data_IF_411394026939
#
_entry.id   IF_411394026939
#
_cell.length_a   1.000
_cell.length_b   1.000
_cell.length_c   1.000
_cell.angle_alpha   90.00
_cell.angle_beta   90.00
_cell.angle_gamma   90.00
#
_symmetry.space_group_name_H-M   'P 1'
#
loop_
_entity.id
_entity.type
_entity.pdbx_description
1 polymer ?
#
# COMPACT_ATOMS: atom_id res chain seq x y z
N UNK A 1 -23.28 -5.28 11.70
CA UNK A 1 -21.96 -4.51 10.72
C UNK A 1 -20.90 -5.38 10.20
N UNK A 2 -21.16 -5.45 8.84
CA UNK A 2 -19.75 -6.47 8.72
C UNK A 2 -18.43 -6.59 8.92
N UNK A 3 -17.50 -6.78 9.55
CA UNK A 3 -16.25 -6.67 10.10
C UNK A 3 -15.44 -6.02 9.26
N UNK A 4 -16.15 -6.23 7.88
CA UNK A 4 -14.79 -5.48 6.72
C UNK A 4 -15.05 -4.01 6.25
N UNK A 5 -16.50 -3.87 6.50
CA UNK A 5 -17.17 -2.52 6.34
C UNK A 5 -17.03 -1.50 7.29
N UNK A 6 -16.71 -1.71 8.71
CA UNK A 6 -15.78 -1.35 10.30
C UNK A 6 -14.59 -1.22 9.85
N UNK A 7 -13.86 -1.75 9.23
CA UNK A 7 -12.48 -1.71 9.38
C UNK A 7 -11.86 -1.38 8.08
N UNK A 8 -12.57 -0.95 7.16
CA UNK A 8 -12.60 0.10 5.72
C UNK A 8 -12.91 1.23 5.85
N UNK A 9 -14.68 1.39 6.61
CA UNK A 9 -14.53 2.95 6.85
C UNK A 9 -13.47 4.06 7.93
N UNK A 10 -12.69 2.90 9.01
CA UNK A 10 -11.47 3.60 9.46
C UNK A 10 -10.54 3.60 8.42
N UNK A 11 -9.88 3.25 7.59
CA UNK A 11 -9.26 3.71 6.35
C UNK A 11 -9.99 4.57 5.71
N UNK A 12 -10.69 4.60 5.16
CA UNK A 12 -11.42 5.55 4.37
C UNK A 12 -11.33 6.76 5.19
N UNK A 13 -11.39 6.69 6.51
CA UNK A 13 -11.27 8.27 7.31
C UNK A 13 -10.04 8.77 7.50
N UNK A 14 -8.77 8.16 6.89
CA UNK A 14 -7.63 8.84 6.69
C UNK A 14 -7.46 9.21 5.03
N UNK A 15 -8.46 8.85 4.06
CA UNK A 15 -8.07 9.30 2.68
C UNK A 15 -7.28 8.66 1.71
N UNK A 16 -7.55 8.71 0.84
CA UNK A 16 -6.91 8.01 -0.25
C UNK A 16 -5.72 8.26 -0.50
N UNK A 17 -4.84 9.12 -0.70
CA UNK A 17 -3.72 10.12 -0.34
C UNK A 17 -2.82 9.73 0.65
N UNK A 18 -3.38 9.49 1.95
CA UNK A 18 -2.58 9.37 2.55
C UNK A 18 -2.88 7.40 3.48
N UNK A 19 -3.65 7.09 2.47
CA UNK A 19 -3.52 5.40 2.49
C UNK A 19 -2.47 5.10 1.70
N UNK A 20 -2.28 5.28 0.60
CA UNK A 20 -1.36 5.25 -0.57
C UNK A 20 0.13 5.63 -0.22
N UNK A 21 0.25 7.01 0.68
CA UNK A 21 1.51 6.95 1.73
C UNK A 21 1.73 5.85 2.34
N UNK A 22 0.95 5.60 3.10
CA UNK A 22 1.33 4.65 4.51
C UNK A 22 1.39 3.25 3.90
N UNK A 23 0.32 2.85 3.17
CA UNK A 23 0.21 1.24 2.74
C UNK A 23 1.09 1.30 1.37
N UNK A 24 1.18 2.14 0.13
CA UNK A 24 1.54 1.51 -0.88
C UNK A 24 3.26 2.03 -1.06
N UNK A 25 3.86 3.13 -0.40
CA UNK A 25 5.31 3.82 -0.18
C UNK A 25 5.80 3.40 0.70
N UNK A 26 5.32 3.50 2.01
CA UNK A 26 6.16 3.25 3.24
C UNK A 26 6.01 1.69 3.94
N UNK A 27 4.77 0.89 3.98
CA UNK A 27 4.54 -0.31 4.51
C UNK A 27 5.29 -1.19 3.03
N UNK A 28 4.54 -1.20 1.83
CA UNK A 28 5.61 -1.54 0.76
C UNK A 28 6.45 -1.36 0.14
N UNK A 29 6.57 -0.19 -0.51
CA UNK A 29 7.79 0.08 -1.29
C UNK A 29 9.12 0.53 -0.42
N UNK A 30 9.08 1.09 0.86
CA UNK A 30 10.23 0.92 1.61
C UNK A 30 11.16 -0.46 2.41
N UNK A 31 9.42 -1.35 2.84
CA UNK A 31 9.80 -2.40 3.42
C UNK A 31 10.35 -3.69 2.38
N UNK A 32 10.29 -3.69 1.18
CA UNK A 32 10.89 -3.89 0.05
C UNK A 32 12.36 -3.81 -0.44
N UNK A 33 12.39 -2.06 -0.10
CA UNK A 33 13.46 -1.58 -0.60
C UNK A 33 14.63 -2.22 0.83
N UNK A 34 14.02 -1.97 1.58
CA UNK A 34 15.14 -2.79 3.27
C UNK A 34 15.21 -4.00 2.83
N UNK A 35 14.52 -5.04 3.09
CA UNK A 35 14.56 -6.65 2.56
C UNK A 35 15.75 -6.69 1.70
N UNK A 36 15.49 -5.99 0.04
CA UNK A 36 16.43 -6.34 -0.83
C UNK A 36 18.01 -6.13 -0.54
N UNK A 37 17.85 -5.05 0.44
CA UNK A 37 19.27 -4.08 0.57
C UNK A 37 19.59 -4.95 1.98
N UNK A 38 18.79 -5.89 2.44
CA UNK A 38 19.46 -6.57 3.65
C UNK A 38 20.38 -7.72 2.76
N UNK A 39 19.30 -8.42 1.80
CA UNK A 39 20.32 -9.58 1.35
C UNK A 39 21.04 -9.10 0.29
N UNK A 40 21.41 -7.80 -0.21
CA UNK A 40 22.29 -7.51 -1.37
C UNK A 40 23.80 -6.94 0.04
N UNK A 41 23.68 -7.11 1.04
CA UNK A 41 24.67 -7.08 2.23
C UNK A 41 25.00 -8.21 2.50
N UNK A 42 24.02 -8.94 2.92
CA UNK A 42 24.25 -10.43 3.22
C UNK A 42 25.10 -11.16 2.16
N UNK A 43 24.51 -11.24 0.52
CA UNK A 43 25.21 -11.97 -0.50
C UNK A 43 26.18 -11.31 -0.81
N UNK A 44 26.71 -9.96 -0.99
CA UNK A 44 27.68 -9.43 -1.54
C UNK A 44 28.76 -8.60 -0.77
N UNK A 45 28.57 -8.49 1.04
CA UNK A 45 29.23 -8.02 1.49
C UNK A 45 29.21 -6.31 1.23
N UNK A 46 28.41 -5.79 0.39
CA UNK A 46 28.39 -4.28 0.16
C UNK A 46 26.87 -4.51 -0.50
N UNK A 47 26.33 -3.09 -0.40
CA UNK A 47 25.12 -2.56 -0.76
C UNK A 47 25.30 -1.22 -2.11
N UNK A 48 25.35 -1.56 -3.33
CA UNK A 48 25.81 -0.51 -4.61
C UNK A 48 24.71 0.51 -4.15
N UNK A 49 25.20 1.88 -3.69
CA UNK A 49 24.51 3.19 -3.82
C UNK A 49 23.54 3.30 -4.98
N UNK A 50 23.94 2.79 -6.33
CA UNK A 50 23.07 3.23 -7.28
C UNK A 50 21.99 2.66 -7.39
N UNK A 51 22.25 1.21 -6.76
CA UNK A 51 20.92 0.11 -6.62
C UNK A 51 19.90 0.35 -5.72
N UNK A 52 20.67 1.08 -4.49
CA UNK A 52 19.86 1.27 -3.85
C UNK A 52 19.25 2.23 -3.48
N UNK A 53 20.03 3.41 -4.59
CA UNK A 53 18.83 4.79 -4.86
C UNK A 53 17.60 4.09 -6.15
N UNK A 54 17.97 3.25 -6.95
CA UNK A 54 17.29 2.73 -7.77
C UNK A 54 16.02 1.94 -7.19
N UNK A 55 16.39 1.41 -6.31
CA UNK A 55 15.23 0.58 -5.20
C UNK A 55 14.26 1.80 -4.66
N UNK A 56 14.81 2.74 -4.03
CA UNK A 56 14.23 3.54 -3.01
C UNK A 56 13.51 4.25 -4.14
N UNK A 57 13.57 4.48 -5.03
CA UNK A 57 12.55 5.13 -6.40
C UNK A 57 11.47 4.36 -6.98
N UNK A 58 12.06 3.28 -7.32
CA UNK A 58 10.98 2.32 -8.13
C UNK A 58 10.14 1.32 -7.05
N UNK A 59 10.39 0.77 -5.95
CA UNK A 59 9.57 0.46 -5.15
C UNK A 59 8.05 1.17 -4.84
N UNK A 60 8.61 2.10 -3.96
CA UNK A 60 7.71 2.91 -4.02
C UNK A 60 6.73 3.49 -5.00
N UNK A 61 7.21 3.87 -6.16
CA UNK A 61 6.13 4.21 -7.05
C UNK A 61 5.66 2.98 -7.57
N UNK A 62 5.85 1.92 -7.49
CA UNK A 62 5.37 0.26 -7.62
C UNK A 62 3.95 0.23 -6.57
N UNK A 63 4.85 0.51 -5.22
CA UNK A 63 4.20 0.46 -4.52
C UNK A 63 2.80 1.01 -3.98
N UNK A 64 2.85 2.46 -4.65
CA UNK A 64 1.66 3.31 -4.88
C UNK A 64 0.78 3.47 -5.64
N UNK A 65 1.38 2.76 -6.77
CA UNK A 65 0.34 2.30 -7.65
C UNK A 65 -0.75 0.58 -7.65
N UNK A 66 -0.16 0.02 -6.58
CA UNK A 66 -1.09 -1.43 -6.24
C UNK A 66 -1.86 -0.27 -5.19
N UNK A 67 -1.70 0.21 -4.01
CA UNK A 67 -2.19 0.64 -3.54
C UNK A 67 -3.20 1.50 -3.85
N UNK A 68 -3.29 2.55 -5.09
CA UNK A 68 -4.19 2.55 -5.68
C UNK A 68 -5.41 1.89 -6.02
N UNK A 69 -4.84 1.00 -7.24
CA UNK A 69 -5.72 -0.01 -7.63
C UNK A 69 -6.98 -0.64 -6.36
N UNK A 70 -5.80 -1.30 -5.24
CA UNK A 70 -5.85 -1.26 -4.14
C UNK A 70 -7.51 -0.91 -3.56
N UNK A 71 -7.28 0.48 -3.29
CA UNK A 71 -8.04 1.43 -2.87
C UNK A 71 -9.65 1.75 -3.76
N UNK A 72 -9.47 1.55 -5.12
CA UNK A 72 -10.32 1.53 -6.05
C UNK A 72 -11.44 0.08 -5.74
N UNK A 73 -10.93 -1.19 -5.63
CA UNK A 73 -11.26 -2.20 -5.60
C UNK A 73 -11.78 -2.56 -3.73
N UNK A 74 -11.40 -1.88 -3.18
CA UNK A 74 -12.11 -1.38 -1.84
C UNK A 74 -12.93 -0.98 -1.83
N UNK A 75 -13.25 0.35 -2.42
CA UNK A 75 -14.17 1.21 -2.79
C UNK A 75 -15.67 0.61 -2.96
N UNK A 76 -15.36 0.51 -4.08
CA UNK A 76 -16.01 -0.53 -5.02
C UNK A 76 -16.72 -1.57 -4.02
N UNK A 77 -16.51 -2.30 -3.57
CA UNK A 77 -16.73 -3.59 -2.64
C UNK A 77 -17.76 -3.06 -1.83
N UNK A 78 -16.93 -2.11 -1.21
CA UNK A 78 -17.67 -1.12 -0.03
C UNK A 78 -18.69 -0.35 -0.39
N UNK A 79 -19.23 0.20 -1.50
CA UNK A 79 -20.22 0.79 -1.99
C UNK A 79 -21.68 -0.37 -2.22
N UNK A 80 -21.03 -1.55 -2.96
CA UNK A 80 -21.57 -2.49 -2.71
C UNK A 80 -22.00 -3.12 -1.91
N UNK A 81 -21.87 -3.06 -0.83
CA UNK A 81 -22.09 -4.29 0.61
C UNK A 81 -23.06 -3.09 0.88
N UNK A 82 -22.95 -1.69 1.26
CA UNK A 82 -23.83 -0.80 1.79
C UNK A 82 -25.20 -0.99 0.82
N UNK A 83 -25.04 -0.78 -1.10
CA UNK A 83 -26.34 -0.45 -1.69
C UNK A 83 -27.05 -2.36 -1.45
N UNK A 84 -26.52 -3.22 -1.41
CA UNK A 84 -27.41 -4.50 -1.08
C UNK A 84 -27.82 -4.36 0.52
N UNK A 85 -27.54 -3.81 1.61
CA UNK A 85 -27.77 -3.85 2.76
C UNK A 85 -29.03 -2.49 2.72
N UNK A 86 -29.55 -1.61 2.00
CA UNK A 86 -30.47 -0.59 1.92
C UNK A 86 -30.09 0.87 2.35
N UNK A 87 -29.08 1.04 2.94
CA UNK A 87 -27.68 1.69 4.02
C UNK A 87 -27.04 2.77 2.41
N UNK A 88 -27.65 4.26 2.16
CA UNK A 88 -26.93 5.19 1.63
C UNK A 88 -25.53 5.58 1.97
N UNK A 89 -24.68 5.53 1.26
CA UNK A 89 -23.13 5.80 2.06
C UNK A 89 -23.26 7.27 1.88
#
# INVERSE_FOLDING_TARGET
MDEFAMKWEKKRKMGKKKYIMWYGVIYVGMSITLLLSIIDFYFNGTVSIVYLLGRILIFPTIGSVIADRRWEKMEKKYSMHHALKGTTV
#
